data_IF_614668087413
#
_entry.id   IF_614668087413
#
_cell.length_a   1.000
_cell.length_b   1.000
_cell.length_c   1.000
_cell.angle_alpha   90.00
_cell.angle_beta   90.00
_cell.angle_gamma   90.00
#
_symmetry.space_group_name_H-M   'P 1'
#
loop_
_entity.id
_entity.type
_entity.pdbx_description
1 polymer ?
#
# COMPACT_ATOMS: atom_id res chain seq x y z
N UNK A 1 -18.47 -12.10 -0.83
CA UNK A 1 -17.06 -10.66 0.05
C UNK A 1 -16.32 -10.81 -0.39
N UNK A 2 -14.81 -10.16 -0.85
CA UNK A 2 -13.61 -10.71 -0.66
C UNK A 2 -13.04 -9.12 -0.24
N UNK A 3 -11.61 -9.31 -0.03
CA UNK A 3 -10.91 -8.17 0.83
C UNK A 3 -10.01 -7.75 -0.57
N UNK A 4 -9.66 -6.52 -0.83
CA UNK A 4 -9.01 -5.89 -1.82
C UNK A 4 -7.62 -5.47 -0.92
N UNK A 5 -6.47 -6.00 -1.72
CA UNK A 5 -4.84 -5.86 -1.24
C UNK A 5 -4.57 -5.08 -2.16
N UNK A 6 -4.19 -4.11 -2.42
CA UNK A 6 -3.07 -3.00 -2.99
C UNK A 6 -1.94 -2.48 -2.25
N UNK A 7 -0.77 -3.35 -2.67
CA UNK A 7 0.94 -2.84 -2.10
C UNK A 7 1.35 -1.73 -3.00
N UNK A 8 1.87 -1.21 -2.68
CA UNK A 8 2.64 0.05 -3.59
C UNK A 8 4.65 -0.12 -3.33
N UNK A 9 5.26 -0.82 -3.45
CA UNK A 9 6.62 -1.05 -3.20
C UNK A 9 7.72 -0.34 -3.35
N UNK A 10 8.19 0.51 -2.69
CA UNK A 10 9.47 1.36 -3.37
C UNK A 10 10.45 1.27 -2.65
N UNK A 11 11.53 2.02 -2.81
CA UNK A 11 12.70 2.67 -1.86
C UNK A 11 12.34 3.26 -1.00
N UNK A 12 12.81 3.69 -0.22
CA UNK A 12 12.75 4.34 1.24
C UNK A 12 12.30 5.73 1.16
N UNK A 13 10.68 6.05 1.64
CA UNK A 13 9.87 7.72 1.42
C UNK A 13 10.39 8.31 3.16
N UNK A 14 10.51 9.32 2.53
CA UNK A 14 10.69 10.51 4.01
C UNK A 14 9.74 9.87 5.04
N UNK A 15 9.92 9.63 6.22
CA UNK A 15 9.08 9.25 6.89
C UNK A 15 7.57 10.48 7.55
N UNK A 16 8.22 11.83 7.17
CA UNK A 16 7.25 12.78 7.41
C UNK A 16 6.49 12.76 6.35
N UNK A 17 6.44 12.46 5.22
CA UNK A 17 5.46 11.96 3.94
C UNK A 17 4.53 11.01 4.42
N UNK A 18 4.77 10.44 4.89
CA UNK A 18 3.75 8.57 5.38
C UNK A 18 2.24 8.97 5.71
N UNK A 19 1.97 9.88 7.09
CA UNK A 19 1.07 10.17 7.35
C UNK A 19 0.43 10.58 6.19
N UNK A 20 0.66 11.49 5.66
CA UNK A 20 -0.48 12.36 4.57
C UNK A 20 -0.61 11.33 3.35
N UNK A 21 0.41 10.49 3.01
CA UNK A 21 0.29 9.80 1.94
C UNK A 21 -0.53 8.87 1.83
N UNK A 22 -0.51 8.32 3.18
CA UNK A 22 -1.90 6.85 3.35
C UNK A 22 -3.38 7.73 3.57
N UNK A 23 -3.16 8.76 4.56
CA UNK A 23 -4.99 9.68 4.24
C UNK A 23 -5.27 9.75 3.18
N UNK A 24 -4.30 10.18 2.04
CA UNK A 24 -4.97 10.29 0.72
C UNK A 24 -4.90 9.28 -0.23
N UNK A 25 -4.29 7.55 -0.11
CA UNK A 25 -4.45 6.76 0.14
C UNK A 25 -5.69 5.98 0.13
N UNK A 26 -6.26 5.66 1.22
CA UNK A 26 -7.52 5.91 2.09
C UNK A 26 -8.46 6.41 1.61
N UNK A 27 -8.51 8.41 1.42
CA UNK A 27 -9.75 8.80 0.77
C UNK A 27 -9.81 8.58 -1.01
N UNK A 28 -8.83 8.14 -1.81
CA UNK A 28 -8.40 8.13 -3.18
C UNK A 28 -8.99 6.56 -3.70
N UNK A 29 -9.01 5.60 -2.39
CA UNK A 29 -9.53 4.36 -2.84
C UNK A 29 -11.18 4.20 -2.18
N UNK A 30 -11.64 4.91 -1.02
CA UNK A 30 -13.02 5.10 -1.02
C UNK A 30 -13.41 5.64 -2.05
N UNK A 31 -13.01 7.01 -2.37
CA UNK A 31 -13.63 7.52 -3.31
C UNK A 31 -14.01 6.90 -4.73
N UNK A 32 -13.10 6.13 -5.22
CA UNK A 32 -12.85 5.77 -6.45
C UNK A 32 -13.76 4.67 -6.28
N UNK A 33 -14.37 3.58 -5.28
CA UNK A 33 -15.13 2.76 -5.58
C UNK A 33 -16.04 3.21 -5.26
N UNK A 34 -16.30 4.12 -4.63
CA UNK A 34 -17.75 4.75 -4.52
C UNK A 34 -18.20 5.27 -6.06
N UNK A 35 -16.92 6.10 -7.19
CA UNK A 35 -17.54 6.29 -7.93
C UNK A 35 -17.93 5.36 -9.03
N UNK A 36 -17.18 4.21 -8.93
CA UNK A 36 -17.62 2.67 -9.78
C UNK A 36 -18.63 1.87 -8.80
N UNK A 37 -19.50 2.54 -7.98
CA UNK A 37 -20.44 1.83 -7.56
C UNK A 37 -20.11 0.29 -6.91
N UNK A 38 -18.75 0.25 -6.49
CA UNK A 38 -18.47 -0.67 -5.73
C UNK A 38 -18.90 -1.00 -4.05
N UNK A 39 -19.56 -1.59 -3.73
CA UNK A 39 -19.48 -1.98 -2.24
C UNK A 39 -18.78 -2.44 -1.74
N UNK A 40 -17.98 -2.12 -0.43
CA UNK A 40 -17.05 -2.41 0.36
C UNK A 40 -17.75 -1.55 1.94
N UNK A 41 -16.91 -2.38 2.71
CA UNK A 41 -17.37 -2.22 4.16
C UNK A 41 -16.02 -1.34 5.23
N UNK A 42 -14.83 -1.07 4.45
CA UNK A 42 -14.21 -0.29 5.12
C UNK A 42 -12.63 -0.01 4.65
N UNK A 43 -11.76 0.74 4.26
CA UNK A 43 -10.51 0.39 3.99
C UNK A 43 -9.57 0.91 4.91
N UNK A 44 -8.49 0.07 5.14
CA UNK A 44 -7.74 0.27 6.16
C UNK A 44 -6.31 0.48 5.29
N UNK A 45 -5.18 1.61 5.65
CA UNK A 45 -3.84 1.86 5.67
C UNK A 45 -2.91 1.69 6.38
N UNK A 46 -1.84 0.76 5.68
CA UNK A 46 -0.89 0.73 6.54
C UNK A 46 0.52 1.64 5.64
N UNK A 47 1.80 1.75 6.26
CA UNK A 47 3.00 2.32 5.95
C UNK A 47 4.29 1.52 6.66
N UNK A 48 5.00 1.28 5.82
CA UNK A 48 6.27 1.06 5.99
C UNK A 48 7.49 2.04 5.51
N UNK A 49 8.80 2.25 6.08
CA UNK A 49 9.63 3.27 5.01
C UNK A 49 9.69 2.63 3.40
N UNK A 50 9.31 1.54 3.32
CA UNK A 50 9.38 1.03 1.74
C UNK A 50 7.66 0.97 1.34
N UNK A 51 6.98 1.11 1.66
CA UNK A 51 5.87 0.80 1.22
C UNK A 51 4.45 1.24 1.76
N UNK A 52 3.50 1.18 0.27
CA UNK A 52 1.79 2.03 1.11
C UNK A 52 1.27 0.92 0.65
N UNK A 53 0.07 0.34 1.64
CA UNK A 53 -0.93 -0.49 1.43
C UNK A 53 -2.14 0.05 1.79
N UNK A 54 -3.16 -0.48 0.85
CA UNK A 54 -4.49 -0.61 1.67
C UNK A 54 -5.22 -2.13 1.26
N UNK A 55 -5.96 -1.85 2.46
CA UNK A 55 -7.35 -3.37 2.48
C UNK A 55 -8.26 -2.69 2.51
N UNK A 56 -9.17 -2.88 1.78
CA UNK A 56 -10.74 -3.01 1.85
C UNK A 56 -11.16 -3.91 1.92
N UNK A 57 -12.47 -4.02 2.90
CA UNK A 57 -12.50 -5.15 3.38
C UNK A 57 -14.57 -5.27 2.99
N UNK A 58 -14.98 -6.33 2.55
CA UNK A 58 -15.84 -6.70 2.80
C UNK A 58 -16.53 -5.48 0.80
N UNK A 59 -15.84 -6.35 0.19
CA UNK A 59 -16.01 -5.32 -1.15
C UNK A 59 -16.51 -6.77 -2.29
N UNK A 60 -17.52 -5.89 -2.89
CA UNK A 60 -18.36 -7.11 -3.13
C UNK A 60 -17.80 -7.35 -4.81
N UNK A 61 -18.40 -8.64 -5.78
CA UNK A 61 -17.89 -9.21 -6.73
C UNK A 61 -18.67 -8.51 -7.75
N UNK A 62 -19.68 -8.00 -7.89
CA UNK A 62 -20.33 -6.60 -8.97
C UNK A 62 -20.57 -5.85 -8.15
N UNK A 63 -20.78 -4.73 -9.38
CA UNK A 63 -21.42 -3.41 -8.85
C UNK A 63 -22.60 -3.45 -8.47
N UNK A 64 -23.22 -2.75 -7.60
CA UNK A 64 -24.59 -2.71 -8.05
C UNK A 64 -25.38 -2.03 -9.11
N UNK A 65 -26.63 -2.63 -9.34
CA UNK A 65 -27.32 -2.26 -10.41
C UNK A 65 -27.63 -0.86 -10.52
N UNK A 66 -27.64 0.22 -11.32
CA UNK A 66 -28.01 1.35 -11.47
C UNK A 66 -29.24 1.93 -12.23
N UNK A 67 -29.85 3.03 -11.82
CA UNK A 67 -31.27 3.06 -13.11
C UNK A 67 -30.57 4.30 -13.19
N UNK A 68 -30.59 4.76 -14.43
CA UNK A 68 -30.25 6.52 -15.01
C UNK A 68 -31.57 6.83 -15.37
N UNK A 69 -32.06 8.20 -14.73
CA UNK A 69 -32.95 9.00 -15.71
C UNK A 69 -32.26 10.00 -16.21
N UNK A 70 -32.50 9.87 -17.77
CA UNK A 70 -32.04 11.08 -18.52
C UNK A 70 -33.60 11.81 -18.59
N UNK A 71 -33.93 13.32 -18.51
CA UNK A 71 -34.81 14.32 -18.46
C UNK A 71 -34.95 14.56 -19.94
N UNK A 72 -35.56 14.14 -20.92
CA UNK A 72 -36.05 14.73 -21.92
C UNK A 72 -36.73 15.69 -22.43
N UNK A 73 -37.33 15.82 -23.83
CA UNK A 73 -38.06 17.10 -24.21
C UNK A 73 -39.38 16.69 -23.35
N UNK A 74 -40.02 18.19 -23.26
CA UNK A 74 -41.88 18.03 -22.59
C UNK A 74 -42.83 17.20 -22.79
N UNK A 75 -43.42 16.71 -22.41
CA UNK A 75 -44.75 15.55 -22.74
C UNK A 75 -45.22 16.15 -23.96
N UNK A 76 -45.50 17.07 -24.33
CA UNK A 76 -46.79 17.77 -25.11
C UNK A 76 -45.89 17.80 -26.13
N UNK A 77 -44.65 18.36 -26.80
CA UNK A 77 -43.35 18.20 -27.38
C UNK A 77 -43.34 16.60 -28.37
N UNK A 78 -43.32 15.61 -27.12
CA UNK A 78 -42.87 14.38 -26.92
C UNK A 78 -44.02 13.37 -28.06
N UNK A 79 -44.99 13.78 -27.49
CA UNK A 79 -46.20 12.97 -27.90
C UNK A 79 -47.32 14.11 -28.34
N UNK A 80 -47.51 14.09 -29.71
CA UNK A 80 -48.65 14.32 -30.58
C UNK A 80 -50.20 13.79 -30.72
N UNK A 81 -50.76 14.02 -30.21
CA UNK A 81 -51.95 13.09 -30.54
C UNK A 81 -51.75 11.93 -29.83
N UNK A 82 -51.01 11.55 -28.87
CA UNK A 82 -51.09 10.33 -28.56
C UNK A 82 -50.14 9.33 -29.04
N UNK A 83 -49.46 9.78 -30.23
CA UNK A 83 -48.22 9.45 -30.88
C UNK A 83 -46.62 9.77 -30.71
N UNK A 84 -46.27 9.19 -30.56
CA UNK A 84 -44.69 9.61 -30.35
C UNK A 84 -43.78 10.76 -31.67
N UNK A 85 -43.69 11.84 -31.48
CA UNK A 85 -43.02 12.95 -32.24
C UNK A 85 -41.53 12.24 -32.62
N UNK A 86 -41.17 12.77 -33.71
CA UNK A 86 -39.44 13.01 -34.26
C UNK A 86 -38.84 13.09 -32.73
N UNK A 87 -39.10 14.08 -31.96
CA UNK A 87 -37.82 14.50 -30.35
C UNK A 87 -38.10 13.37 -30.33
N UNK A 88 -39.55 12.70 -29.22
CA UNK A 88 -39.25 11.87 -28.83
C UNK A 88 -38.19 9.96 -28.82
N UNK A 89 -38.56 10.08 -30.50
CA UNK A 89 -37.64 8.94 -31.07
C UNK A 89 -36.57 9.25 -31.28
N UNK A 90 -36.13 10.71 -31.55
CA UNK A 90 -34.37 11.07 -31.25
C UNK A 90 -33.90 11.38 -29.84
N UNK A 91 -34.97 11.44 -28.89
CA UNK A 91 -34.06 11.58 -27.57
C UNK A 91 -34.13 9.97 -27.23
N UNK A 92 -34.82 8.68 -27.18
CA UNK A 92 -34.98 7.41 -27.27
C UNK A 92 -34.11 7.07 -27.62
N UNK A 93 -33.77 7.22 -29.15
CA UNK A 93 -32.53 7.07 -29.71
C UNK A 93 -30.83 7.78 -28.92
N UNK A 94 -30.97 8.62 -28.98
CA UNK A 94 -29.64 9.40 -27.94
C UNK A 94 -29.56 8.52 -27.21
N UNK A 95 -30.55 8.28 -26.36
CA UNK A 95 -30.43 7.54 -24.87
C UNK A 95 -30.02 5.82 -25.23
N UNK A 96 -29.97 5.47 -26.01
CA UNK A 96 -30.68 4.25 -26.07
C UNK A 96 -31.08 3.36 -25.72
N UNK A 97 -32.83 3.76 -25.61
CA UNK A 97 -33.75 3.25 -25.11
C UNK A 97 -35.05 3.13 -26.15
N UNK A 98 -35.89 2.04 -25.72
CA UNK A 98 -37.04 2.15 -26.81
C UNK A 98 -37.89 3.31 -26.24
N UNK A 99 -38.44 3.69 -27.70
CA UNK A 99 -39.65 5.25 -27.25
C UNK A 99 -40.77 4.58 -26.73
N UNK A 100 -41.11 2.97 -26.51
CA UNK A 100 -42.36 2.42 -25.71
C UNK A 100 -41.77 2.84 -24.19
N UNK A 101 -40.78 2.68 -23.59
CA UNK A 101 -39.82 2.61 -22.71
C UNK A 101 -39.55 3.78 -21.87
N UNK A 102 -40.31 4.56 -22.54
CA UNK A 102 -40.13 6.49 -22.16
C UNK A 102 -41.52 6.53 -20.79
N UNK A 103 -40.89 7.34 -19.69
CA UNK A 103 -41.73 7.30 -18.92
C UNK A 103 -42.39 8.90 -18.84
N UNK A 104 -43.56 9.31 -18.67
CA UNK A 104 -43.85 10.58 -18.47
C UNK A 104 -43.80 10.86 -17.14
N UNK A 105 -43.40 12.00 -16.54
CA UNK A 105 -43.60 12.12 -15.29
C UNK A 105 -43.33 13.98 -15.42
N UNK A 106 -43.99 14.82 -14.21
CA UNK A 106 -43.85 16.33 -14.51
C UNK A 106 -43.87 17.25 -15.37
N UNK A 107 -45.05 16.52 -16.52
CA UNK A 107 -44.52 17.14 -17.69
C UNK A 107 -43.53 16.94 -18.70
N UNK A 108 -42.43 15.93 -18.45
CA UNK A 108 -41.48 15.84 -19.41
C UNK A 108 -41.43 13.89 -19.36
N UNK A 109 -40.66 13.89 -20.19
CA UNK A 109 -39.97 12.74 -20.35
C UNK A 109 -39.11 12.28 -20.47
N UNK A 110 -39.12 11.05 -19.28
CA UNK A 110 -37.76 10.76 -18.63
C UNK A 110 -37.36 9.18 -19.78
N UNK A 111 -36.01 8.96 -20.42
CA UNK A 111 -35.59 7.37 -20.01
C UNK A 111 -34.81 7.25 -19.03
N UNK A 112 -35.60 5.93 -19.07
CA UNK A 112 -34.73 5.04 -17.54
C UNK A 112 -34.13 3.94 -18.09
N UNK A 113 -32.42 3.81 -17.86
CA UNK A 113 -32.21 2.87 -18.42
C UNK A 113 -31.51 2.27 -17.09
N UNK A 114 -31.43 0.75 -17.03
CA UNK A 114 -31.35 0.10 -16.03
C UNK A 114 -29.74 -0.75 -16.58
N UNK A 115 -28.73 -0.12 -16.14
CA UNK A 115 -27.28 -0.46 -15.73
C UNK A 115 -27.02 -1.43 -14.92
N UNK A 116 -26.99 -3.09 -15.73
CA UNK A 116 -26.31 -4.17 -14.68
C UNK A 116 -25.09 -3.38 -14.46
N UNK A 117 -24.78 -4.07 -13.31
CA UNK A 117 -23.58 -3.91 -12.72
C UNK A 117 -22.62 -5.05 -13.10
N UNK A 118 -20.88 -4.52 -13.08
CA UNK A 118 -20.25 -5.22 -13.67
C UNK A 118 -19.58 -5.90 -12.97
N UNK A 119 -19.12 -6.81 -13.03
CA UNK A 119 -17.59 -7.69 -12.52
C UNK A 119 -16.49 -6.39 -12.24
N UNK A 120 -16.67 -6.70 -10.36
CA UNK A 120 -15.98 -5.80 -9.86
C UNK A 120 -14.55 -6.42 -10.28
N UNK A 121 -14.01 -7.66 -10.78
CA UNK A 121 -12.66 -7.88 -11.11
C UNK A 121 -12.03 -7.26 -12.03
N UNK A 122 -13.10 -6.67 -13.12
CA UNK A 122 -12.74 -5.93 -14.18
C UNK A 122 -12.58 -4.86 -14.62
N UNK A 123 -12.41 -4.07 -13.31
CA UNK A 123 -12.98 -2.98 -13.38
C UNK A 123 -11.66 -2.68 -12.34
N UNK A 124 -11.08 -3.28 -11.05
CA UNK A 124 -9.90 -3.33 -10.14
C UNK A 124 -8.67 -2.90 -11.05
N UNK A 125 -8.17 -3.33 -12.03
CA UNK A 125 -7.10 -3.23 -12.92
C UNK A 125 -7.05 -1.69 -13.04
N UNK A 126 -7.82 -0.76 -13.63
CA UNK A 126 -8.18 0.38 -14.32
C UNK A 126 -8.52 1.15 -12.38
N UNK A 127 -8.87 0.97 -11.43
CA UNK A 127 -9.19 1.58 -10.58
C UNK A 127 -7.92 1.46 -9.80
N UNK A 128 -7.20 0.71 -9.63
CA UNK A 128 -5.96 0.89 -9.24
C UNK A 128 -4.73 1.22 -9.77
N UNK A 129 -4.75 1.52 -10.91
CA UNK A 129 -4.00 2.44 -11.90
C UNK A 129 -4.36 3.74 -11.92
N UNK A 130 -5.77 4.14 -12.11
CA UNK A 130 -5.86 5.51 -11.40
C UNK A 130 -5.69 6.09 -9.69
N UNK A 131 -5.98 5.01 -8.92
CA UNK A 131 -5.07 5.57 -7.33
C UNK A 131 -3.53 5.77 -7.67
N UNK A 132 -2.63 4.67 -8.04
CA UNK A 132 -1.51 4.85 -8.05
C UNK A 132 -0.91 6.41 -8.74
N UNK A 133 -1.93 6.60 -10.08
CA UNK A 133 -1.10 7.72 -10.86
C UNK A 133 -2.11 9.19 -10.14
N UNK A 134 -2.86 8.85 -9.50
CA UNK A 134 -3.65 10.09 -8.73
C UNK A 134 -3.21 10.73 -7.50
N UNK A 135 -1.68 9.59 -6.69
CA UNK A 135 -1.32 9.76 -5.33
C UNK A 135 0.01 11.30 -5.66
N UNK A 136 -0.46 12.21 -4.94
CA UNK A 136 0.33 13.41 -4.94
C UNK A 136 1.45 13.57 -4.00
N UNK A 137 2.56 13.87 -3.81
CA UNK A 137 4.06 14.40 -2.84
C UNK A 137 4.37 15.29 -2.83
N UNK A 138 4.65 15.91 -1.87
CA UNK A 138 4.55 17.39 -2.33
C UNK A 138 6.60 17.00 -2.77
N UNK A 139 7.33 15.82 -3.03
CA UNK A 139 8.57 16.30 -3.74
C UNK A 139 8.40 14.80 -4.61
N UNK A 140 8.48 14.56 -5.74
CA UNK A 140 8.88 13.78 -6.82
C UNK A 140 10.37 13.54 -7.42
N UNK A 141 10.23 12.83 -8.04
CA UNK A 141 11.56 12.03 -8.86
C UNK A 141 11.26 11.48 -9.92
N UNK A 142 12.17 11.31 -11.01
CA UNK A 142 12.01 10.69 -12.39
C UNK A 142 13.04 9.32 -12.12
N UNK A 143 12.75 8.43 -12.71
CA UNK A 143 14.22 7.49 -12.37
C UNK A 143 14.25 6.43 -13.51
N UNK A 144 15.55 5.79 -14.14
CA UNK A 144 15.77 5.52 -15.11
C UNK A 144 15.69 6.30 -16.05
N UNK A 145 14.39 5.99 -17.70
CA UNK A 145 14.48 6.46 -18.77
C UNK A 145 12.81 6.77 -18.74
N UNK A 146 11.73 6.49 -17.26
CA UNK A 146 10.36 6.72 -17.04
C UNK A 146 10.00 7.99 -16.84
N UNK A 147 9.16 8.61 -17.69
CA UNK A 147 8.69 9.84 -17.55
C UNK A 147 7.75 10.24 -16.49
N UNK A 148 6.81 8.84 -15.76
CA UNK A 148 6.87 9.03 -14.54
C UNK A 148 7.03 9.38 -13.29
N UNK A 149 6.34 10.27 -12.70
CA UNK A 149 7.06 11.00 -11.45
C UNK A 149 6.57 10.06 -9.94
N UNK A 150 7.23 10.27 -8.78
CA UNK A 150 6.58 9.20 -7.80
C UNK A 150 7.72 9.60 -6.60
N UNK A 151 7.37 9.55 -5.55
CA UNK A 151 8.00 10.12 -4.17
C UNK A 151 9.35 9.20 -4.51
N UNK A 152 9.59 8.13 -4.77
CA UNK A 152 10.57 6.96 -4.92
C UNK A 152 10.17 6.05 -5.96
N UNK A 153 11.88 5.41 -6.31
CA UNK A 153 11.09 4.82 -7.46
C UNK A 153 10.16 3.19 -6.90
N UNK A 154 9.27 2.84 -7.89
CA UNK A 154 8.48 1.75 -7.43
C UNK A 154 9.30 0.34 -7.66
N UNK A 155 9.04 -0.74 -6.96
CA UNK A 155 9.69 -1.75 -7.25
C UNK A 155 9.23 -2.95 -7.28
N UNK A 156 8.10 -3.11 -6.52
CA UNK A 156 7.28 -4.09 -6.79
C UNK A 156 5.59 -3.56 -6.46
N UNK A 157 4.85 -4.76 -6.82
CA UNK A 157 3.12 -3.96 -6.81
C UNK A 157 2.53 -5.55 -6.11
N UNK A 158 1.93 -5.73 -5.40
CA UNK A 158 0.82 -6.54 -5.07
C UNK A 158 -0.40 -6.27 -4.80
N UNK A 159 -1.41 -6.91 -5.80
CA UNK A 159 -2.70 -6.57 -5.88
C UNK A 159 -3.81 -7.82 -6.23
N UNK A 160 -4.28 -8.06 -4.77
CA UNK A 160 -5.10 -9.05 -5.14
C UNK A 160 -6.40 -9.15 -4.29
N UNK A 161 -7.09 -9.60 -5.07
CA UNK A 161 -8.62 -9.67 -4.79
C UNK A 161 -9.13 -11.05 -4.20
N UNK A 162 -9.31 -11.15 -3.03
CA UNK A 162 -8.90 -12.57 -2.42
C UNK A 162 -7.68 -12.91 -2.63
N UNK A 163 -7.76 -13.95 -2.92
CA UNK A 163 -6.76 -14.78 -3.50
C UNK A 163 -5.99 -14.77 -5.01
N UNK A 164 -6.61 -14.08 -5.56
CA UNK A 164 -6.55 -14.05 -7.23
C UNK A 164 -5.54 -12.69 -7.53
N UNK A 165 -5.01 -12.33 -8.60
CA UNK A 165 -3.99 -11.49 -8.72
C UNK A 165 -4.55 -10.36 -9.47
N UNK A 166 -4.64 -9.47 -9.52
CA UNK A 166 -5.38 -8.17 -10.19
C UNK A 166 -4.40 -7.58 -11.44
N UNK A 167 -3.66 -7.71 -11.88
CA UNK A 167 -3.11 -6.93 -13.33
C UNK A 167 -2.83 -5.76 -13.30
N UNK A 168 -1.65 -5.16 -13.02
CA UNK A 168 -1.58 -3.73 -12.83
C UNK A 168 -0.08 -3.83 -13.36
N UNK A 169 0.15 -2.80 -14.44
CA UNK A 169 1.67 -2.70 -14.51
C UNK A 169 1.68 -0.88 -14.95
N UNK A 170 3.25 -0.90 -14.19
CA UNK A 170 3.49 0.69 -14.14
C UNK A 170 4.76 0.66 -14.27
N UNK A 171 5.50 1.45 -14.94
CA UNK A 171 7.20 1.64 -15.32
C UNK A 171 7.69 0.17 -15.44
N UNK A 172 7.11 -0.51 -16.45
CA UNK A 172 7.75 -2.21 -16.49
C UNK A 172 7.49 -2.74 -15.05
N UNK A 173 7.14 -2.18 -14.54
CA UNK A 173 6.55 -2.94 -12.93
C UNK A 173 5.01 -4.19 -12.99
N UNK A 174 4.96 -5.03 -12.76
CA UNK A 174 3.72 -5.71 -13.15
C UNK A 174 3.20 -5.86 -11.39
N UNK A 175 2.44 -6.11 -11.20
CA UNK A 175 1.70 -6.58 -9.81
C UNK A 175 1.49 -8.24 -10.21
N UNK A 176 1.66 -8.61 -8.48
CA UNK A 176 1.73 -9.99 -8.32
C UNK A 176 1.35 -10.71 -6.68
N UNK A 177 1.59 -11.67 -6.40
CA UNK A 177 1.20 -11.72 -5.06
C UNK A 177 2.96 -11.68 -4.34
N UNK A 178 4.21 -11.35 -4.62
CA UNK A 178 5.13 -11.41 -4.06
C UNK A 178 5.47 -10.10 -3.21
N UNK A 179 5.63 -10.17 -1.98
CA UNK A 179 5.96 -8.79 -1.38
C UNK A 179 7.15 -8.90 -0.78
N UNK A 180 8.08 -7.74 -0.52
CA UNK A 180 9.10 -8.44 0.52
C UNK A 180 9.40 -7.98 1.81
N UNK A 181 9.90 -8.81 2.48
CA UNK A 181 10.33 -8.97 3.98
C UNK A 181 11.31 -7.83 3.93
N UNK A 182 11.36 -7.84 5.55
CA UNK A 182 12.89 -7.23 6.02
C UNK A 182 14.19 -7.13 5.43
N UNK A 183 14.66 -5.91 4.84
CA UNK A 183 16.08 -6.36 4.22
C UNK A 183 17.03 -6.60 4.91
N UNK A 184 17.08 -7.00 6.19
CA UNK A 184 18.14 -7.39 7.17
C UNK A 184 17.63 -8.63 8.23
N UNK A 185 16.41 -8.82 8.51
CA UNK A 185 16.29 -9.70 9.37
C UNK A 185 15.50 -10.77 8.54
N UNK A 186 15.56 -10.83 7.49
CA UNK A 186 15.02 -12.03 6.61
C UNK A 186 15.84 -13.35 6.98
N UNK A 187 15.66 -14.55 7.52
CA UNK A 187 16.27 -15.89 7.10
C UNK A 187 16.70 -15.88 5.45
N UNK A 188 17.85 -15.28 5.42
CA UNK A 188 18.29 -15.35 4.04
C UNK A 188 18.52 -17.03 4.20
N UNK A 189 18.69 -17.43 2.07
CA UNK A 189 18.54 -18.64 2.39
C UNK A 189 20.05 -19.27 2.83
N UNK A 190 21.18 -18.16 2.90
CA UNK A 190 22.36 -18.62 3.58
C UNK A 190 22.41 -18.18 5.40
N UNK A 191 21.22 -18.44 5.79
CA UNK A 191 21.27 -18.48 7.22
C UNK A 191 20.41 -20.18 7.43
N UNK A 192 19.70 -20.47 6.51
CA UNK A 192 19.30 -21.92 6.70
C UNK A 192 20.64 -22.29 6.31
N UNK A 193 21.54 -22.61 5.54
CA UNK A 193 22.43 -23.13 4.99
C UNK A 193 23.79 -23.30 6.42
N UNK A 194 23.63 -22.13 6.91
CA UNK A 194 24.64 -22.39 8.23
C UNK A 194 24.02 -23.05 9.35
N UNK A 195 22.64 -23.98 9.40
CA UNK A 195 22.45 -24.15 10.14
C UNK A 195 23.35 -26.32 9.86
N UNK A 196 23.65 -26.14 8.94
CA UNK A 196 24.45 -27.38 8.23
C UNK A 196 25.72 -26.87 7.36
N UNK A 197 26.97 -27.05 7.70
CA UNK A 197 28.10 -27.08 7.24
C UNK A 197 28.69 -25.54 6.80
N UNK A 198 30.29 -25.73 6.63
CA UNK A 198 30.89 -24.21 6.55
C UNK A 198 30.80 -23.12 5.50
N UNK A 199 31.23 -22.25 5.82
CA UNK A 199 30.95 -21.00 5.03
C UNK A 199 31.45 -21.30 3.62
N UNK A 200 32.41 -21.80 3.61
CA UNK A 200 33.32 -22.07 2.11
C UNK A 200 32.27 -23.05 1.01
N UNK A 201 31.81 -24.48 1.46
CA UNK A 201 30.90 -24.62 1.22
C UNK A 201 29.72 -24.41 0.29
N UNK A 202 28.47 -23.60 1.21
CA UNK A 202 27.56 -22.41 0.65
C UNK A 202 28.16 -21.49 -0.04
N UNK A 203 28.82 -21.02 0.21
CA UNK A 203 29.00 -19.88 -1.01
C UNK A 203 29.30 -20.36 -2.21
N UNK A 204 30.40 -21.71 -2.36
CA UNK A 204 30.64 -22.35 -3.67
C UNK A 204 29.32 -22.79 -4.22
N UNK A 205 28.69 -23.92 -3.50
CA UNK A 205 26.96 -24.20 -4.15
C UNK A 205 26.70 -22.96 -4.40
N UNK A 206 25.90 -21.74 -3.64
CA UNK A 206 25.86 -20.35 -4.58
C UNK A 206 26.27 -20.11 -5.87
N UNK A 207 27.54 -19.79 -5.52
CA UNK A 207 28.32 -19.31 -6.96
C UNK A 207 28.37 -20.21 -8.01
N UNK A 208 28.25 -21.84 -7.86
CA UNK A 208 28.50 -22.88 -9.01
C UNK A 208 26.46 -22.62 -9.50
N UNK A 209 25.46 -22.21 -8.67
CA UNK A 209 23.94 -22.35 -9.29
C UNK A 209 23.78 -20.69 -9.59
N UNK A 210 24.74 -19.65 -9.45
CA UNK A 210 25.00 -18.65 -9.99
C UNK A 210 25.13 -18.24 -11.69
N UNK A 211 26.05 -19.24 -11.29
CA UNK A 211 27.08 -19.96 -12.71
C UNK A 211 26.90 -20.17 -13.24
N UNK A 212 25.89 -21.47 -13.16
CA UNK A 212 24.96 -22.33 -14.42
C UNK A 212 23.20 -21.94 -14.93
N UNK A 213 22.81 -21.09 -14.12
CA UNK A 213 21.93 -20.40 -14.58
C UNK A 213 22.08 -18.63 -14.92
N UNK A 214 23.06 -18.36 -15.20
CA UNK A 214 23.55 -17.48 -15.74
C UNK A 214 23.89 -17.18 -17.32
N UNK A 215 23.97 -18.51 -17.32
CA UNK A 215 24.15 -18.50 -19.05
C UNK A 215 22.75 -18.99 -20.11
N UNK A 216 21.68 -18.63 -18.60
CA UNK A 216 20.23 -18.08 -19.46
C UNK A 216 19.90 -17.00 -18.97
N UNK A 217 19.89 -15.97 -20.00
CA UNK A 217 18.37 -14.49 -20.01
C UNK A 217 17.95 -14.53 -18.32
N UNK A 218 18.10 -14.74 -17.45
CA UNK A 218 17.49 -14.82 -16.57
C UNK A 218 18.36 -14.03 -14.81
N UNK A 219 19.39 -13.90 -14.80
CA UNK A 219 20.03 -12.60 -14.18
C UNK A 219 18.98 -11.56 -13.67
N UNK A 220 18.28 -10.98 -14.75
CA UNK A 220 17.52 -9.83 -14.41
C UNK A 220 16.64 -9.68 -12.93
N UNK A 221 15.85 -10.87 -13.29
CA UNK A 221 14.46 -11.96 -12.80
C UNK A 221 14.87 -12.78 -11.44
N UNK A 222 16.19 -13.07 -11.22
CA UNK A 222 16.64 -13.20 -10.00
C UNK A 222 17.24 -12.26 -9.08
N UNK A 223 18.38 -11.37 -9.07
CA UNK A 223 17.93 -10.12 -8.51
C UNK A 223 16.54 -9.47 -7.55
N UNK A 224 15.58 -9.80 -8.95
CA UNK A 224 14.23 -9.07 -7.95
C UNK A 224 13.71 -10.20 -7.07
N UNK A 225 13.89 -11.59 -7.28
CA UNK A 225 13.46 -12.87 -5.95
C UNK A 225 13.88 -12.51 -4.73
N UNK A 226 15.25 -12.13 -4.35
CA UNK A 226 15.82 -12.06 -3.45
C UNK A 226 15.11 -11.32 -2.36
N UNK A 227 14.60 -12.24 -1.30
CA UNK A 227 13.95 -11.06 -0.23
C UNK A 227 12.23 -11.23 -1.01
N UNK A 228 11.85 -11.77 -1.97
CA UNK A 228 10.15 -11.97 -2.39
C UNK A 228 9.46 -12.69 -0.80
N UNK A 229 8.35 -12.26 -0.61
CA UNK A 229 7.24 -13.16 0.39
C UNK A 229 6.35 -13.43 -0.51
N UNK A 230 5.94 -14.38 -0.46
CA UNK A 230 4.43 -14.89 -1.32
C UNK A 230 3.76 -14.16 -0.09
N UNK A 231 2.75 -13.73 -0.48
CA UNK A 231 1.02 -13.06 -0.01
C UNK A 231 0.00 -14.05 -0.60
N UNK A 232 -0.36 -14.86 -0.08
CA UNK A 232 -0.80 -16.49 -1.05
C UNK A 232 -2.63 -15.38 -0.93
N UNK A 233 -3.02 -14.65 -0.29
CA UNK A 233 -4.38 -13.69 0.16
C UNK A 233 -4.35 -12.98 1.17
N UNK A 234 -5.39 -12.05 0.62
CA UNK A 234 -5.59 -10.32 1.32
C UNK A 234 -5.37 -10.50 2.57
N UNK A 235 -5.93 -11.75 3.31
CA UNK A 235 -6.01 -12.32 4.68
C UNK A 235 -5.06 -12.24 5.71
N UNK A 236 -4.29 -12.86 4.91
CA UNK A 236 -2.92 -13.24 5.57
C UNK A 236 -1.89 -12.66 5.15
N UNK A 237 -2.06 -11.15 4.78
CA UNK A 237 -1.28 -10.04 4.37
C UNK A 237 -0.24 -9.78 6.02
N UNK A 238 -1.10 -9.21 6.98
CA UNK A 238 -0.35 -8.85 7.95
C UNK A 238 0.61 -9.65 8.41
N UNK A 239 -0.19 -11.10 9.29
CA UNK A 239 0.48 -12.27 9.41
C UNK A 239 1.63 -12.58 8.94
N UNK A 240 1.69 -12.48 7.36
CA UNK A 240 3.31 -13.39 6.44
C UNK A 240 4.06 -11.94 6.69
N UNK A 241 3.60 -10.75 6.50
CA UNK A 241 4.74 -9.58 6.65
C UNK A 241 5.07 -9.59 7.86
N UNK A 242 4.28 -9.70 9.22
CA UNK A 242 4.58 -10.21 10.36
C UNK A 242 5.94 -11.09 10.50
N UNK A 243 5.31 -12.10 10.04
CA UNK A 243 6.64 -13.30 10.43
C UNK A 243 7.93 -13.47 9.11
N UNK A 244 7.89 -12.48 8.18
CA UNK A 244 8.97 -11.54 7.94
C UNK A 244 9.77 -10.70 8.08
N UNK A 245 9.32 -10.11 9.64
CA UNK A 245 10.29 -9.23 10.46
C UNK A 245 9.62 -7.76 9.94
N UNK A 246 8.21 -7.46 9.44
CA UNK A 246 8.08 -6.45 9.07
C UNK A 246 6.31 -6.15 9.29
N UNK A 247 6.68 -5.24 10.61
CA UNK A 247 5.44 -4.80 11.44
C UNK A 247 4.25 -3.87 10.48
N UNK A 248 3.67 -4.00 9.54
CA UNK A 248 2.96 -3.17 9.02
C UNK A 248 2.08 -2.25 9.52
N UNK A 249 1.19 -2.62 9.96
CA UNK A 249 0.14 -1.66 11.39
C UNK A 249 1.63 -0.88 11.43
N UNK A 250 1.27 0.30 11.09
CA UNK A 250 2.21 1.42 12.16
C UNK A 250 1.34 1.96 13.23
N UNK A 251 -0.24 1.74 13.42
CA UNK A 251 -0.59 2.32 15.45
C UNK A 251 0.14 1.32 16.18
N UNK A 252 0.16 -0.32 15.79
CA UNK A 252 1.04 -1.26 16.60
C UNK A 252 2.15 -1.12 16.73
N UNK A 253 2.81 -0.76 15.93
CA UNK A 253 4.16 -0.26 15.43
C UNK A 253 4.66 0.36 16.86
N UNK A 254 4.21 1.64 16.41
CA UNK A 254 4.08 3.26 17.20
C UNK A 254 4.49 2.88 18.38
N UNK A 255 3.09 2.19 19.02
CA UNK A 255 2.83 1.62 20.27
C UNK A 255 3.90 0.54 21.24
N UNK A 256 4.38 -0.18 19.95
CA UNK A 256 5.55 -0.86 20.52
C UNK A 256 6.48 -0.56 20.61
N UNK A 257 7.48 0.53 20.11
CA UNK A 257 8.39 1.58 20.09
C UNK A 257 8.22 2.01 21.11
N UNK A 258 6.87 2.84 21.51
CA UNK A 258 6.66 3.85 22.93
C UNK A 258 6.96 2.91 24.09
N UNK A 259 6.36 1.35 24.25
CA UNK A 259 6.73 0.63 25.24
C UNK A 259 7.88 -0.09 25.63
N UNK A 260 8.92 -0.37 24.57
CA UNK A 260 10.26 -0.95 24.37
C UNK A 260 11.20 0.08 24.95
N UNK A 261 10.87 1.52 24.66
CA UNK A 261 12.03 2.84 24.96
C UNK A 261 11.24 3.42 26.41
N UNK A 262 9.43 3.03 26.83
CA UNK A 262 9.85 3.12 28.27
C UNK A 262 9.74 2.05 29.08
N UNK A 263 10.10 0.79 28.79
CA UNK A 263 10.82 -0.85 29.65
C UNK A 263 12.00 -0.20 29.68
N UNK A 264 12.94 0.32 28.56
CA UNK A 264 14.21 0.32 29.05
C UNK A 264 14.55 1.63 29.90
N UNK A 265 14.11 2.51 29.95
CA UNK A 265 14.53 3.66 30.93
C UNK A 265 14.20 3.22 31.97
N UNK A 266 13.05 3.19 32.55
CA UNK A 266 12.55 2.28 33.81
C UNK A 266 13.36 1.07 34.41
N UNK A 267 14.11 0.38 33.19
CA UNK A 267 15.33 -0.44 33.35
C UNK A 267 16.92 -0.09 34.49
N UNK A 268 16.96 1.27 33.26
CA UNK A 268 18.54 2.33 33.40
C UNK A 268 17.31 3.23 34.98
N UNK A 269 16.57 3.13 35.68
CA UNK A 269 16.22 3.78 36.57
C UNK A 269 15.57 4.82 36.55
N UNK A 270 15.09 5.52 35.15
CA UNK A 270 14.81 6.90 34.97
C UNK A 270 13.23 6.54 34.58
N UNK A 271 12.81 7.50 33.97
CA UNK A 271 11.78 7.55 33.29
C UNK A 271 12.37 8.32 31.40
N UNK A 272 11.12 7.72 30.41
CA UNK A 272 11.08 8.30 28.94
C UNK A 272 10.82 9.52 28.97
N UNK A 273 11.32 10.59 28.70
CA UNK A 273 10.66 11.83 27.90
C UNK A 273 10.30 11.56 26.28
N UNK A 274 9.12 11.24 25.81
CA UNK A 274 8.30 10.49 24.74
C UNK A 274 8.57 12.03 23.98
N UNK A 275 8.78 12.54 23.05
CA UNK A 275 8.36 13.59 21.88
C UNK A 275 7.42 12.72 20.93
N UNK A 276 6.14 13.40 20.90
CA UNK A 276 4.93 12.83 19.70
C UNK A 276 5.86 12.25 18.63
N UNK A 277 6.25 13.74 17.85
CA UNK A 277 6.67 14.28 16.95
C UNK A 277 7.89 13.18 15.89
N UNK A 278 8.76 12.81 16.99
CA UNK A 278 9.74 12.43 16.76
C UNK A 278 9.51 10.78 16.92
N UNK A 279 8.64 10.68 17.79
CA UNK A 279 8.17 9.05 17.53
C UNK A 279 7.46 8.54 16.01
N UNK A 280 6.67 9.67 16.06
CA UNK A 280 5.69 9.32 14.56
C UNK A 280 6.70 9.62 13.83
N UNK A 281 7.65 10.10 13.42
CA UNK A 281 9.02 10.59 12.41
C UNK A 281 10.11 8.79 12.76
N UNK A 282 10.38 8.51 13.80
CA UNK A 282 11.16 7.02 14.15
C UNK A 282 10.04 6.00 13.49
N UNK A 283 8.56 5.96 13.79
CA UNK A 283 7.60 4.76 13.51
C UNK A 283 7.92 4.63 12.04
N UNK A 284 8.09 5.68 10.65
CA UNK A 284 7.79 5.68 9.63
C UNK A 284 9.71 5.33 9.09
N UNK A 285 10.77 5.24 9.88
CA UNK A 285 11.84 4.91 9.63
C UNK A 285 12.10 3.55 9.90
N UNK A 286 11.32 2.43 10.74
CA UNK A 286 11.87 1.67 11.30
C UNK A 286 10.43 0.46 10.85
N UNK A 287 11.13 -0.82 9.73
CA UNK A 287 9.77 -2.24 9.72
C UNK A 287 9.93 -3.03 10.43
N UNK A 288 10.92 -2.75 11.87
CA UNK A 288 11.10 -3.86 12.62
C UNK A 288 11.39 -3.23 13.82
N UNK A 289 10.92 -2.68 15.28
CA UNK A 289 11.39 -2.03 15.98
C UNK A 289 12.37 -2.81 17.03
N UNK A 290 13.70 -2.00 17.47
CA UNK A 290 14.04 -2.50 18.62
C UNK A 290 14.37 -1.44 19.25
N UNK A 291 14.41 -1.00 20.81
CA UNK A 291 14.97 -0.11 21.24
C UNK A 291 16.37 -0.41 21.84
N UNK A 292 17.09 0.52 22.07
CA UNK A 292 18.37 0.19 22.19
C UNK A 292 18.66 1.62 23.77
N UNK A 293 19.44 1.09 24.56
CA UNK A 293 19.79 2.22 25.57
C UNK A 293 21.36 2.77 25.56
N UNK A 294 21.82 3.64 25.12
CA UNK A 294 22.95 4.70 24.89
C UNK A 294 23.17 5.48 26.05
N UNK A 295 24.36 5.15 26.97
CA UNK A 295 24.70 6.39 27.74
C UNK A 295 25.90 7.07 27.51
N UNK A 296 25.83 8.60 28.05
CA UNK A 296 26.77 9.36 28.09
C UNK A 296 27.39 9.39 28.55
N UNK A 297 28.60 9.32 28.73
CA UNK A 297 30.07 9.65 29.50
C UNK A 297 29.65 11.38 30.62
N UNK A 298 29.57 11.34 31.97
CA UNK A 298 28.98 11.96 32.64
C UNK A 298 30.26 13.96 32.20
N UNK A 299 31.16 13.55 31.90
CA UNK A 299 32.65 14.85 31.35
C UNK A 299 31.75 15.44 30.16
N UNK A 300 31.06 14.60 29.34
CA UNK A 300 30.10 15.46 28.07
C UNK A 300 28.61 16.29 28.82
N UNK A 301 28.04 15.73 29.54
CA UNK A 301 26.64 16.74 30.21
C UNK A 301 26.92 18.03 31.11
N UNK A 302 28.69 18.07 30.87
CA UNK A 302 29.29 19.22 31.89
C UNK A 302 28.98 20.64 30.18
N UNK A 303 29.01 20.08 29.25
CA UNK A 303 29.14 21.39 28.39
C UNK A 303 27.61 22.00 27.65
N UNK A 304 26.56 21.36 28.38
CA UNK A 304 25.47 22.37 28.43
C UNK A 304 24.68 22.69 29.24
N UNK A 305 25.10 23.68 30.39
CA UNK A 305 24.38 24.28 31.03
C UNK A 305 23.11 24.43 31.22
N UNK A 306 22.34 24.44 30.66
CA UNK A 306 20.67 24.23 29.66
C UNK A 306 20.14 22.90 29.97
N UNK A 307 20.63 21.81 30.18
CA UNK A 307 19.97 20.80 30.20
C UNK A 307 19.42 20.48 31.50
N UNK A 308 18.27 20.39 31.69
CA UNK A 308 17.43 20.92 32.99
C UNK A 308 17.17 19.17 33.30
N UNK A 309 17.63 18.04 33.58
CA UNK A 309 18.11 16.50 33.81
C UNK A 309 19.22 16.33 33.75
N UNK A 310 19.59 15.75 35.20
CA UNK A 310 21.14 15.17 35.51
C UNK A 310 21.57 13.61 34.72
N UNK A 311 20.59 13.21 34.06
CA UNK A 311 20.69 11.92 33.42
C UNK A 311 20.48 12.20 31.81
N UNK A 312 20.57 12.71 31.09
CA UNK A 312 20.43 12.63 29.78
C UNK A 312 21.04 10.81 28.60
N UNK A 313 19.67 9.81 29.51
CA UNK A 313 19.78 8.90 28.12
C UNK A 313 19.08 9.08 27.22
N UNK A 314 20.15 8.63 25.97
CA UNK A 314 19.55 8.75 24.72
C UNK A 314 19.17 7.80 24.81
N UNK A 315 17.75 7.51 24.23
CA UNK A 315 17.12 6.04 23.19
C UNK A 315 17.69 6.00 22.27
N UNK A 316 17.70 5.37 21.44
CA UNK A 316 18.13 4.73 19.85
C UNK A 316 16.92 3.43 19.70
N UNK A 317 15.89 4.13 18.46
CA UNK A 317 15.26 2.89 18.29
C UNK A 317 16.04 2.62 16.73
N UNK A 318 16.28 1.38 16.56
CA UNK A 318 17.50 0.46 15.22
C UNK A 318 17.21 -0.85 15.18
N UNK A 319 16.78 -0.64 14.13
CA UNK A 319 17.09 -2.77 13.35
C UNK A 319 18.13 -3.26 14.28
N UNK A 320 18.02 -4.91 14.62
CA UNK A 320 19.16 -5.37 15.48
C UNK A 320 20.32 -5.56 14.12
N UNK A 321 20.25 -4.98 13.33
CA UNK A 321 21.34 -5.66 12.31
C UNK A 321 22.70 -4.82 12.52
N UNK A 322 22.82 -3.66 13.23
CA UNK A 322 23.48 -2.62 13.90
C UNK A 322 24.94 -2.92 14.79
N UNK A 323 24.32 -4.25 15.58
CA UNK A 323 25.17 -4.73 16.87
C UNK A 323 26.45 -5.54 16.66
N UNK A 324 26.33 -6.20 14.97
CA UNK A 324 27.33 -6.91 14.52
C UNK A 324 28.85 -6.42 13.83
N UNK A 325 28.80 -5.48 13.69
CA UNK A 325 29.73 -4.45 13.06
C UNK A 325 30.66 -3.67 14.11
N UNK A 326 31.14 -3.58 15.30
CA UNK A 326 31.43 -2.96 16.27
C UNK A 326 32.58 -3.83 17.18
N UNK A 327 33.08 -4.56 16.64
CA UNK A 327 34.28 -5.02 18.05
C UNK A 327 35.28 -3.51 18.85
N UNK A 328 34.65 -3.53 19.70
CA UNK A 328 35.44 -3.04 21.00
C UNK A 328 37.04 -2.68 20.36
#
# INVERSE_FOLDING_TARGET
MEKLLFEIGTEEIPAKFMPAILAQLKDLAEKKMTELRIPFEAVKTYGTPRRMTFIASGVAEAQEDSTVEAKGPSAKIAFVSGAPSKAAIGFARGQGVDVKELVVRDDYVYAVKHLAGQPVKDLLPGLLSDILTSLNFPKNMRWADHEFKFVRPIRWLVALFGDEVIPVEITGVKSGKFSRGHRFLRPSALDNAKAHESIGDAAKALFDTVKSKAKNAVASAAIGTIGAVEIPDADSYEKVMYDNYVMVDQDARRELIRQQVTDLAIAEGGHAEINEDLLEEVNYLVEWPTALCGKFEEKFLLCRRNASSPRCVSISVTSRYWQRTAPC
#
